data_IF_561374805454
#
_entry.id   IF_561374805454
#
_cell.length_a   1.000
_cell.length_b   1.000
_cell.length_c   1.000
_cell.angle_alpha   90.00
_cell.angle_beta   90.00
_cell.angle_gamma   90.00
#
_symmetry.space_group_name_H-M   'P 1'
#
loop_
_entity.id
_entity.type
_entity.pdbx_description
1 polymer ?
#
# COMPACT_ATOMS: atom_id res chain seq x y z
N UNK A 1 6.70 -19.90 12.74
CA UNK A 1 5.84 -19.63 13.70
C UNK A 1 4.99 -18.86 13.19
N UNK A 2 3.74 -19.59 13.33
CA UNK A 2 2.45 -18.81 12.29
C UNK A 2 2.10 -17.89 13.23
N UNK A 3 1.55 -16.53 12.68
CA UNK A 3 1.39 -15.18 13.39
C UNK A 3 -0.41 -16.09 13.59
N UNK A 4 -0.89 -15.79 15.21
CA UNK A 4 -2.40 -16.14 15.25
C UNK A 4 -2.85 -15.00 13.86
N UNK A 5 -4.11 -15.66 13.68
CA UNK A 5 -4.98 -14.95 12.43
C UNK A 5 -5.11 -13.71 12.78
N UNK A 6 -5.61 -13.72 13.72
CA UNK A 6 -6.60 -12.09 14.16
C UNK A 6 -4.84 -10.93 14.64
N UNK A 7 -3.76 -11.67 15.16
CA UNK A 7 -2.50 -10.74 15.31
C UNK A 7 -2.05 -10.14 13.68
N UNK A 8 -2.21 -10.78 12.80
CA UNK A 8 -1.67 -10.63 11.31
C UNK A 8 -2.44 -9.59 10.66
N UNK A 9 -4.00 -9.29 10.98
CA UNK A 9 -4.73 -8.46 10.33
C UNK A 9 -4.33 -7.58 11.51
N UNK A 10 -4.87 -7.29 13.00
CA UNK A 10 -4.17 -6.10 13.51
C UNK A 10 -3.05 -5.01 12.92
N UNK A 11 -1.98 -6.01 12.62
CA UNK A 11 -0.76 -5.29 12.30
C UNK A 11 -0.84 -4.77 11.29
N UNK A 12 -1.92 -5.39 10.07
CA UNK A 12 -2.28 -4.66 8.57
C UNK A 12 -3.31 -3.69 8.91
N UNK A 13 -3.97 -3.44 10.01
CA UNK A 13 -4.81 -2.34 10.20
C UNK A 13 -3.74 -1.14 10.88
N UNK A 14 -2.39 -1.34 11.65
CA UNK A 14 -2.00 -0.18 12.11
C UNK A 14 -1.06 0.12 10.99
N UNK A 15 -0.73 -0.99 10.05
CA UNK A 15 -0.08 -0.42 8.97
C UNK A 15 -1.02 0.46 7.96
N UNK A 16 -2.23 0.34 7.75
CA UNK A 16 -3.34 0.97 6.97
C UNK A 16 -3.18 2.28 7.79
N UNK A 17 -3.15 2.38 9.19
CA UNK A 17 -3.14 4.03 9.88
C UNK A 17 -2.14 4.33 9.82
N UNK A 18 -0.90 3.81 9.81
CA UNK A 18 0.76 4.43 9.39
C UNK A 18 0.46 5.20 8.53
N UNK A 19 -0.15 4.63 7.07
CA UNK A 19 0.19 4.67 5.89
C UNK A 19 -0.63 6.14 5.59
N UNK A 20 -1.72 6.17 5.94
CA UNK A 20 -2.47 7.54 5.88
C UNK A 20 -2.16 9.16 6.52
N UNK A 21 -2.20 9.66 5.53
CA UNK A 21 -1.96 11.19 5.64
C UNK A 21 -3.02 11.63 6.06
N UNK A 22 -2.72 12.63 7.17
CA UNK A 22 -3.93 13.29 8.40
C UNK A 22 -3.59 14.62 9.00
N UNK A 23 -4.21 15.12 9.21
CA UNK A 23 -3.55 16.69 9.58
C UNK A 23 -3.50 16.60 11.23
N UNK A 24 -3.95 15.66 11.80
CA UNK A 24 -3.27 14.85 13.05
C UNK A 24 -2.60 13.33 12.88
N UNK A 25 -2.00 13.31 12.85
CA UNK A 25 -1.25 11.63 12.42
C UNK A 25 -1.17 11.17 13.98
N UNK A 26 -1.32 10.06 14.24
CA UNK A 26 -1.53 9.36 15.13
C UNK A 26 -0.39 9.20 15.82
N UNK A 27 0.07 9.33 17.37
CA UNK A 27 1.44 8.55 17.45
C UNK A 27 1.77 7.04 17.46
N UNK A 28 2.76 6.53 17.37
CA UNK A 28 3.46 5.20 17.45
C UNK A 28 1.90 4.78 18.84
N UNK A 29 2.11 5.86 19.91
CA UNK A 29 1.87 4.99 20.91
C UNK A 29 0.20 4.82 20.62
N UNK A 30 -0.51 5.87 20.05
CA UNK A 30 -2.24 5.76 19.76
C UNK A 30 -2.43 4.65 18.68
N UNK A 31 -1.58 4.20 18.09
CA UNK A 31 -1.96 3.22 16.66
C UNK A 31 -1.56 2.15 18.08
N UNK A 32 -1.00 1.66 18.53
CA UNK A 32 -0.53 0.46 19.23
C UNK A 32 -1.76 0.07 20.51
N UNK A 33 -2.28 1.37 20.38
CA UNK A 33 -3.71 0.93 21.60
C UNK A 33 -5.02 1.02 20.53
N UNK A 34 -4.37 1.44 19.36
CA UNK A 34 -5.93 1.11 18.40
C UNK A 34 -6.09 0.02 18.02
N UNK A 35 -5.26 -0.94 18.06
CA UNK A 35 -5.00 -2.33 17.53
C UNK A 35 -4.49 -3.56 18.76
N UNK A 36 -4.82 -2.79 20.15
CA UNK A 36 -4.96 -3.05 21.51
C UNK A 36 -3.90 -4.13 21.71
N UNK A 37 -2.53 -3.44 21.30
CA UNK A 37 -1.31 -3.67 21.60
C UNK A 37 -0.33 -3.32 22.73
N UNK A 38 0.62 -3.27 23.37
CA UNK A 38 1.69 -2.72 24.24
C UNK A 38 2.36 -2.72 22.95
N UNK A 39 2.55 -0.64 23.17
CA UNK A 39 3.93 0.02 21.95
C UNK A 39 4.95 -1.22 21.77
N UNK A 40 5.70 -1.80 22.82
CA UNK A 40 6.56 -2.37 22.66
C UNK A 40 7.08 -3.58 21.76
N UNK A 41 5.39 -4.11 22.39
CA UNK A 41 4.87 -5.27 21.58
C UNK A 41 4.65 -5.08 20.12
N UNK A 42 4.04 -4.26 19.75
CA UNK A 42 3.95 -3.42 18.69
C UNK A 42 4.68 -3.24 17.88
N UNK A 43 5.73 -2.61 18.27
CA UNK A 43 7.27 -1.98 17.19
C UNK A 43 7.67 -3.35 17.10
N UNK A 44 8.05 -4.47 17.89
CA UNK A 44 8.76 -5.52 17.81
C UNK A 44 8.04 -6.52 16.92
N UNK A 45 6.67 -6.55 16.86
CA UNK A 45 5.74 -7.32 15.85
C UNK A 45 5.95 -7.26 14.25
N UNK A 46 5.56 -5.35 14.10
CA UNK A 46 5.40 -4.90 13.49
C UNK A 46 7.04 -4.71 12.35
N UNK A 47 7.84 -5.06 13.64
CA UNK A 47 9.07 -4.62 12.37
C UNK A 47 9.81 -6.29 12.22
N UNK A 48 9.48 -7.56 12.48
CA UNK A 48 9.58 -8.82 12.53
C UNK A 48 8.65 -9.19 11.43
N UNK A 49 7.17 -8.48 11.08
CA UNK A 49 6.26 -8.91 9.94
C UNK A 49 6.64 -7.80 8.53
N UNK A 50 6.98 -6.59 8.91
CA UNK A 50 7.22 -5.86 7.67
C UNK A 50 8.52 -5.26 7.43
N UNK A 51 9.66 -5.97 8.04
CA UNK A 51 10.99 -5.86 7.93
C UNK A 51 11.33 -3.86 8.31
N UNK A 52 10.56 -3.33 8.73
CA UNK A 52 10.72 -1.67 9.18
C UNK A 52 10.15 -2.03 10.27
N UNK A 53 10.84 -0.58 11.69
CA UNK A 53 9.74 -0.01 12.30
C UNK A 53 8.99 0.53 12.01
N UNK A 54 7.63 0.82 13.00
CA UNK A 54 6.70 1.82 12.68
C UNK A 54 7.26 3.49 11.91
N UNK A 55 7.90 3.70 12.73
CA UNK A 55 8.55 4.95 12.33
C UNK A 55 9.20 4.95 10.62
N UNK A 56 9.91 3.93 10.71
CA UNK A 56 10.09 4.22 9.13
C UNK A 56 9.34 3.49 8.04
N UNK A 57 8.47 3.00 8.87
CA UNK A 57 7.24 2.77 7.83
C UNK A 57 6.37 4.31 7.75
N UNK A 58 6.03 4.92 8.37
CA UNK A 58 5.51 5.73 8.24
C UNK A 58 6.38 7.26 7.38
N UNK A 59 7.82 7.07 8.02
CA UNK A 59 8.47 7.79 6.71
C UNK A 59 8.50 7.91 5.28
N UNK A 60 8.52 6.31 4.96
CA UNK A 60 8.40 5.86 3.72
C UNK A 60 7.29 5.71 2.84
N UNK A 61 6.26 5.55 3.53
CA UNK A 61 4.60 6.06 3.00
C UNK A 61 4.83 7.28 2.82
N UNK A 62 5.18 8.46 3.54
CA UNK A 62 5.01 9.84 3.41
C UNK A 62 6.03 10.31 2.27
N UNK A 63 7.20 9.60 1.65
CA UNK A 63 8.01 9.84 1.04
C UNK A 63 7.46 9.55 -0.60
N UNK A 64 6.93 7.78 -0.59
CA UNK A 64 6.33 7.91 -2.10
C UNK A 64 5.29 8.86 -1.98
N UNK A 65 4.22 9.34 -1.39
CA UNK A 65 3.63 10.25 -1.37
C UNK A 65 3.59 11.45 -1.89
N UNK A 66 4.97 11.91 -1.82
CA UNK A 66 5.49 13.30 -1.94
C UNK A 66 6.38 12.70 -3.46
N UNK A 67 6.84 11.56 -3.26
CA UNK A 67 7.06 11.34 -5.12
C UNK A 67 5.92 11.07 -5.83
N UNK A 68 5.12 11.13 -5.44
CA UNK A 68 3.33 10.85 -6.50
C UNK A 68 3.16 12.41 -6.42
N UNK A 69 3.07 13.35 -5.76
CA UNK A 69 2.59 14.39 -5.50
C UNK A 69 3.34 15.73 -6.58
N UNK A 70 4.53 15.25 -6.37
CA UNK A 70 5.68 15.86 -6.91
C UNK A 70 5.76 15.74 -8.61
N UNK A 71 5.43 14.21 -8.93
CA UNK A 71 5.56 13.69 -10.05
C UNK A 71 4.18 14.25 -11.03
N UNK A 72 2.84 14.49 -10.77
CA UNK A 72 1.84 15.21 -10.83
C UNK A 72 1.92 16.60 -11.20
N UNK A 73 2.85 17.32 -10.39
CA UNK A 73 3.54 18.85 -10.93
C UNK A 73 2.58 19.83 -10.44
N UNK A 74 1.30 19.63 -9.93
CA UNK A 74 0.79 20.69 -9.36
C UNK A 74 0.65 21.39 -8.08
N UNK A 75 1.65 20.81 -7.56
CA UNK A 75 2.33 21.29 -6.20
C UNK A 75 3.69 21.91 -6.15
N UNK A 76 3.25 22.98 -5.68
CA UNK A 76 5.15 23.25 -5.08
C UNK A 76 5.62 22.30 -3.86
N UNK A 77 7.10 22.35 -4.39
CA UNK A 77 7.59 21.62 -2.97
C UNK A 77 6.90 21.81 -1.52
N UNK A 78 6.37 22.96 -1.61
CA UNK A 78 6.53 23.81 0.00
C UNK A 78 5.11 22.91 0.33
N UNK A 79 3.95 23.08 -0.34
CA UNK A 79 2.68 22.59 -0.47
C UNK A 79 2.81 20.93 -0.26
N UNK A 80 4.07 20.19 -1.45
CA UNK A 80 4.21 18.84 -1.44
C UNK A 80 4.24 18.51 0.38
N UNK A 81 5.49 19.56 1.30
CA UNK A 81 5.73 18.75 2.68
C UNK A 81 4.72 19.33 3.55
N UNK A 82 4.01 20.10 3.18
CA UNK A 82 2.43 20.33 4.33
C UNK A 82 1.56 18.96 4.01
N UNK A 83 1.61 18.66 2.75
CA UNK A 83 0.31 18.00 2.73
C UNK A 83 1.02 16.44 2.91
N UNK A 84 2.03 16.18 3.17
CA UNK A 84 2.92 15.04 3.20
C UNK A 84 3.13 15.00 5.23
N UNK A 85 2.30 16.16 5.57
CA UNK A 85 2.44 16.27 6.97
C UNK A 85 3.64 16.27 7.67
N UNK A 86 4.74 17.18 7.02
CA UNK A 86 6.15 17.56 7.49
C UNK A 86 5.73 19.01 7.39
N UNK A 87 6.86 19.23 9.04
CA UNK A 87 6.47 21.02 9.07
C UNK A 87 7.83 21.40 9.11
N UNK A 88 8.40 20.85 8.49
CA UNK A 88 9.95 21.53 8.29
C UNK A 88 10.40 21.29 6.73
N UNK A 89 10.51 22.19 5.92
CA UNK A 89 10.72 22.39 4.55
C UNK A 89 12.21 21.84 4.39
N UNK A 90 13.15 22.22 5.18
CA UNK A 90 14.36 21.87 5.22
C UNK A 90 14.47 20.59 5.77
N UNK A 91 14.23 20.12 6.78
CA UNK A 91 14.02 18.67 7.22
C UNK A 91 13.32 17.25 6.49
N UNK A 92 12.56 18.03 5.76
CA UNK A 92 12.14 17.43 4.24
C UNK A 92 13.04 17.17 3.27
N UNK A 93 13.31 18.63 2.81
CA UNK A 93 14.41 18.38 1.47
C UNK A 93 15.33 17.46 1.91
N UNK A 94 15.95 17.59 3.07
CA UNK A 94 17.14 16.69 3.11
C UNK A 94 16.74 15.14 3.34
N UNK A 95 15.82 14.56 4.19
CA UNK A 95 15.26 13.25 4.62
C UNK A 95 14.58 13.17 2.73
N UNK A 96 14.35 13.56 1.79
CA UNK A 96 13.47 13.02 0.77
C UNK A 96 15.23 13.45 -0.49
N UNK A 97 16.42 13.93 -0.33
CA UNK A 97 17.45 14.07 -1.35
C UNK A 97 18.19 12.46 -0.60
N UNK A 98 18.04 12.29 0.54
CA UNK A 98 18.79 11.24 1.74
C UNK A 98 18.92 9.82 1.07
N UNK A 99 16.99 9.93 0.90
CA UNK A 99 16.18 8.35 0.83
C UNK A 99 15.65 7.81 -1.18
N UNK A 100 15.90 9.45 -1.77
CA UNK A 100 15.31 9.00 -3.23
C UNK A 100 16.79 9.69 -4.04
N UNK A 101 17.66 10.25 -3.58
CA UNK A 101 19.00 10.67 -4.13
C UNK A 101 18.76 11.97 -5.16
N UNK A 102 17.72 12.76 -4.95
CA UNK A 102 17.69 13.82 -5.55
C UNK A 102 16.55 14.77 -4.88
N UNK A 103 16.92 15.95 -4.75
CA UNK A 103 16.28 17.36 -4.32
C UNK A 103 14.52 17.24 -4.23
N UNK A 104 13.70 17.91 -4.15
CA UNK A 104 12.41 17.50 -4.67
C UNK A 104 11.93 18.26 -5.61
N UNK A 105 12.78 19.51 -6.04
CA UNK A 105 12.37 20.01 -7.07
C UNK A 105 13.31 19.82 -8.12
N UNK A 106 14.71 19.07 -7.96
CA UNK A 106 15.24 18.33 -9.05
C UNK A 106 13.96 16.91 -9.73
N UNK A 107 13.79 16.30 -8.49
CA UNK A 107 12.54 14.98 -8.77
C UNK A 107 11.38 16.02 -9.51
N UNK A 108 10.68 16.98 -9.36
CA UNK A 108 10.00 17.36 -10.03
C UNK A 108 10.10 17.73 -11.13
N UNK A 109 11.58 18.20 -11.87
CA UNK A 109 11.67 18.84 -13.02
C UNK A 109 12.09 17.59 -13.46
N UNK A 110 12.04 16.93 -13.57
CA UNK A 110 12.48 15.15 -14.09
C UNK A 110 11.65 14.69 -14.50
N UNK A 111 10.27 14.74 -13.53
CA UNK A 111 9.05 13.86 -13.74
C UNK A 111 8.60 14.79 -14.55
N UNK A 112 8.13 16.14 -14.68
CA UNK A 112 7.64 17.02 -15.80
C UNK A 112 8.16 16.68 -16.88
N UNK A 113 9.56 16.57 -17.01
CA UNK A 113 10.35 16.37 -18.69
C UNK A 113 9.87 15.48 -19.20
N UNK A 114 9.49 14.31 -18.11
CA UNK A 114 9.02 12.76 -18.95
C UNK A 114 7.56 12.88 -19.43
N UNK A 115 6.55 13.50 -18.50
CA UNK A 115 5.52 13.99 -19.08
C UNK A 115 5.02 14.64 -20.49
N UNK A 116 6.13 15.62 -20.29
CA UNK A 116 6.24 16.67 -21.71
C UNK A 116 7.05 15.93 -22.75
N UNK A 117 7.71 14.85 -22.63
CA UNK A 117 8.20 14.04 -24.22
C UNK A 117 7.59 12.80 -24.42
N UNK A 118 6.45 12.80 -25.46
CA UNK A 118 5.75 11.54 -25.82
C UNK A 118 7.11 10.67 -26.41
N UNK A 119 7.40 9.63 -25.73
CA UNK A 119 8.43 8.32 -26.18
C UNK A 119 9.42 8.16 -25.35
N UNK A 120 9.75 9.06 -24.37
CA UNK A 120 10.89 8.91 -23.65
C UNK A 120 10.96 8.80 -22.32
N UNK A 121 10.20 7.58 -21.93
CA UNK A 121 10.15 7.20 -20.49
C UNK A 121 11.59 6.95 -19.79
N UNK A 122 12.68 7.31 -18.95
CA UNK A 122 13.92 6.95 -18.27
C UNK A 122 13.49 6.03 -17.62
N UNK A 123 14.15 5.19 -17.69
CA UNK A 123 14.03 3.69 -16.86
C UNK A 123 14.52 3.78 -15.32
N UNK A 124 15.20 5.01 -15.32
CA UNK A 124 15.82 5.15 -13.89
C UNK A 124 14.89 5.65 -12.68
N UNK A 125 13.62 6.50 -13.19
CA UNK A 125 12.76 7.02 -12.44
C UNK A 125 11.81 6.13 -11.53
N UNK A 126 11.08 4.87 -12.47
CA UNK A 126 10.13 4.54 -12.39
C UNK A 126 10.78 2.99 -11.89
N UNK A 127 11.44 2.27 -10.80
CA UNK A 127 11.87 1.23 -10.50
C UNK A 127 10.48 0.25 -10.49
N UNK A 128 10.04 -0.72 -11.12
CA UNK A 128 8.67 -1.44 -10.90
C UNK A 128 7.62 -1.50 -11.97
N UNK A 129 6.70 -1.92 -11.88
CA UNK A 129 5.81 -2.32 -12.69
C UNK A 129 5.67 -1.26 -14.35
N UNK A 130 5.64 -0.05 -13.41
CA UNK A 130 5.57 1.11 -14.39
C UNK A 130 6.21 1.52 -15.38
N UNK A 131 7.45 0.96 -15.08
CA UNK A 131 8.79 0.74 -16.07
C UNK A 131 8.69 -0.38 -17.07
N UNK A 132 7.94 -1.66 -17.05
CA UNK A 132 7.27 -2.44 -17.81
C UNK A 132 6.56 -2.23 -18.81
N UNK A 133 5.72 -1.00 -18.21
CA UNK A 133 4.33 -0.64 -19.20
C UNK A 133 4.84 0.39 -20.42
N UNK A 134 5.50 1.00 -19.85
CA UNK A 134 6.40 2.02 -20.77
C UNK A 134 7.31 1.13 -22.18
N UNK A 135 7.43 0.05 -21.87
CA UNK A 135 8.10 -1.02 -22.95
C UNK A 135 6.85 -1.93 -23.73
N UNK A 136 5.74 -1.98 -23.29
CA UNK A 136 4.82 -2.64 -23.77
C UNK A 136 4.47 -1.47 -25.23
N UNK A 137 4.20 -2.48 -26.34
CA UNK A 137 3.37 -1.93 -27.95
C UNK A 137 2.38 -1.52 -27.65
N UNK A 138 1.96 -0.07 -27.69
CA UNK A 138 0.41 0.38 -28.19
C UNK A 138 -0.69 -0.72 -28.37
N UNK A 139 -0.47 -1.62 -28.83
CA UNK A 139 -1.52 -3.06 -29.21
C UNK A 139 -1.80 -3.51 -27.63
N UNK A 140 -0.80 -3.66 -26.55
CA UNK A 140 -0.43 -4.32 -25.30
C UNK A 140 -1.57 -3.95 -24.36
N UNK A 141 -2.04 -2.45 -24.46
CA UNK A 141 -2.71 -1.55 -23.86
C UNK A 141 -4.04 -1.35 -24.66
N UNK A 142 -4.51 -1.81 -25.11
CA UNK A 142 -5.51 -1.90 -26.03
C UNK A 142 -6.54 -2.75 -25.21
N UNK A 143 -6.08 -3.61 -25.17
CA UNK A 143 -6.36 -5.36 -24.09
C UNK A 143 -6.86 -4.84 -22.69
N UNK A 144 -5.91 -4.10 -22.03
CA UNK A 144 -6.55 -3.56 -20.86
C UNK A 144 -7.64 -2.80 -20.49
N UNK A 145 -8.08 -1.80 -21.62
CA UNK A 145 -9.65 -1.45 -22.12
C UNK A 145 -10.48 -2.24 -21.69
N UNK A 146 -10.26 -3.01 -22.97
CA UNK A 146 -11.72 -4.29 -22.41
C UNK A 146 -11.90 -4.99 -21.55
N UNK A 147 -10.81 -5.39 -20.34
CA UNK A 147 -10.67 -6.22 -19.15
C UNK A 147 -11.46 -5.53 -17.98
N UNK A 148 -11.23 -4.44 -18.05
CA UNK A 148 -12.11 -3.65 -16.97
C UNK A 148 -13.92 -3.39 -17.42
N UNK A 149 -14.33 -3.89 -18.45
CA UNK A 149 -15.22 -4.15 -18.65
C UNK A 149 -16.12 -5.48 -18.37
N UNK A 150 -15.44 -6.26 -18.13
CA UNK A 150 -16.04 -7.78 -17.46
C UNK A 150 -16.38 -7.44 -16.13
N UNK A 151 -17.38 -7.03 -15.47
CA UNK A 151 -17.57 -7.14 -14.22
C UNK A 151 -17.75 -8.52 -13.53
N UNK A 152 -17.03 -8.59 -12.49
CA UNK A 152 -16.65 -10.09 -11.82
C UNK A 152 -17.70 -9.90 -10.95
N UNK A 153 -18.81 -10.65 -10.78
CA UNK A 153 -19.56 -10.55 -9.71
C UNK A 153 -18.61 -11.36 -8.52
N UNK A 154 -18.27 -10.63 -7.46
CA UNK A 154 -17.79 -11.38 -5.98
C UNK A 154 -18.77 -11.90 -5.33
N UNK A 155 -19.12 -13.37 -6.23
CA UNK A 155 -19.91 -14.44 -5.29
C UNK A 155 -18.93 -15.41 -4.30
N UNK A 156 -19.34 -15.12 -3.13
CA UNK A 156 -18.79 -15.69 -2.42
C UNK A 156 -19.89 -16.90 -1.95
N UNK A 157 -19.81 -18.06 -2.85
CA UNK A 157 -20.40 -19.22 -2.48
C UNK A 157 -19.63 -19.81 -1.01
N UNK A 158 -20.76 -19.71 -0.55
CA UNK A 158 -20.06 -20.80 0.92
C UNK A 158 -20.17 -22.18 0.91
N UNK A 159 -18.77 -22.49 1.30
CA UNK A 159 -18.58 -24.21 1.60
C UNK A 159 -19.68 -23.89 2.79
N UNK A 160 -21.03 -25.07 2.83
CA UNK A 160 -21.53 -25.29 3.81
C UNK A 160 -22.43 -26.38 3.08
N UNK A 161 -22.37 -27.60 3.98
CA UNK A 161 -23.11 -28.49 4.07
C UNK A 161 -23.05 -29.75 3.08
N UNK A 162 -22.50 -30.33 3.24
CA UNK A 162 -22.38 -32.28 3.11
C UNK A 162 -23.25 -32.83 4.55
N UNK A 163 -24.30 -32.60 3.91
CA UNK A 163 -25.22 -33.37 4.71
C UNK A 163 -25.54 -35.17 4.28
N UNK A 164 -24.87 -35.91 5.42
CA UNK A 164 -24.73 -36.81 5.75
C UNK A 164 -26.05 -37.99 5.39
N UNK A 165 -26.98 -38.39 4.33
CA UNK A 165 -28.11 -38.63 4.34
C UNK A 165 -27.84 -40.72 4.21
N UNK A 166 -27.31 -41.02 5.53
CA UNK A 166 -27.58 -42.75 6.07
C UNK A 166 -28.96 -43.05 6.93
N UNK A 167 -29.92 -43.36 5.96
CA UNK A 167 -30.21 -44.57 5.72
C UNK A 167 -31.68 -44.88 5.91
N UNK A 168 -32.17 -45.79 5.07
CA UNK A 168 -33.20 -46.49 4.96
C UNK A 168 -32.73 -48.26 5.22
N UNK A 169 -33.27 -48.79 5.84
CA UNK A 169 -33.97 -49.96 5.51
C UNK A 169 -33.51 -50.65 7.10
N UNK A 170 -34.27 -51.10 7.74
CA UNK A 170 -34.89 -52.78 7.72
C UNK A 170 -36.45 -52.81 8.68
N UNK A 171 -37.18 -52.54 7.91
CA UNK A 171 -38.29 -53.39 8.71
C UNK A 171 -37.87 -55.02 8.97
N UNK A 172 -38.52 -55.76 10.12
CA UNK A 172 -38.99 -56.72 9.90
C UNK A 172 -39.06 -57.66 11.21
N UNK A 173 -40.47 -57.83 11.74
CA UNK A 173 -40.56 -59.11 12.53
C UNK A 173 -40.25 -59.08 14.33
N UNK A 174 -41.17 -59.33 15.22
CA UNK A 174 -42.04 -60.67 15.34
C UNK A 174 -42.19 -60.34 17.31
N UNK A 175 -43.98 -60.67 16.97
CA UNK A 175 -44.12 -61.05 18.07
C UNK A 175 -43.96 -60.22 19.63
#
# INVERSE_FOLDING_TARGET
MLLKNHVFGRLCRARDLLGEVREHPLSIKDVAREVRMSPFHFIRRFEALFGLTPHQFRIKSRLEQAKHLLAMGQYSVTEVCMEVGMSSLGSFSDLFTRRVGATPSAYQHRARAIVQAPGSFSRDLFPGCLSLMGCLPPSALRNFREAHAVHVPLECEGVAQGGIDANQAHQHNGQ
#
